data_IF_126632986490
#
_entry.id   IF_126632986490
#
_cell.length_a   1.000
_cell.length_b   1.000
_cell.length_c   1.000
_cell.angle_alpha   90.00
_cell.angle_beta   90.00
_cell.angle_gamma   90.00
#
_symmetry.space_group_name_H-M   'P 1'
#
loop_
_entity.id
_entity.type
_entity.pdbx_description
1 polymer ?
#
# COMPACT_ATOMS: atom_id res chain seq x y z
N UNK A 1 -9.89 -26.67 -71.64
CA UNK A 1 -9.29 -26.09 -70.80
C UNK A 1 -9.75 -26.34 -69.56
N UNK A 2 -8.97 -26.66 -68.49
CA UNK A 2 -9.53 -27.18 -66.89
C UNK A 2 -10.62 -27.16 -66.65
N UNK A 3 -11.26 -27.87 -66.25
CA UNK A 3 -12.55 -28.02 -64.98
C UNK A 3 -11.66 -28.06 -64.02
N UNK A 4 -11.89 -27.11 -62.99
CA UNK A 4 -11.59 -27.04 -61.84
C UNK A 4 -12.25 -27.65 -60.68
N UNK A 5 -11.98 -29.07 -60.19
CA UNK A 5 -12.50 -29.66 -59.59
C UNK A 5 -12.34 -29.39 -58.08
N UNK A 6 -13.20 -28.39 -57.58
CA UNK A 6 -13.17 -28.27 -56.03
C UNK A 6 -13.60 -29.29 -55.19
N UNK A 7 -12.28 -29.91 -54.73
CA UNK A 7 -12.16 -30.51 -53.81
C UNK A 7 -12.97 -30.83 -52.90
N UNK A 8 -14.18 -30.78 -52.51
CA UNK A 8 -15.21 -30.27 -51.22
C UNK A 8 -14.66 -31.66 -50.40
N UNK A 9 -13.47 -32.08 -49.84
CA UNK A 9 -13.60 -33.11 -48.81
C UNK A 9 -14.77 -33.25 -48.06
N UNK A 10 -15.61 -34.05 -48.03
CA UNK A 10 -16.94 -34.30 -47.10
C UNK A 10 -16.22 -34.59 -45.55
N UNK A 11 -16.18 -33.91 -44.73
CA UNK A 11 -15.38 -34.01 -43.52
C UNK A 11 -16.13 -34.99 -43.16
N UNK A 12 -16.04 -36.43 -42.81
CA UNK A 12 -16.70 -37.47 -41.71
C UNK A 12 -17.55 -36.72 -40.66
N UNK A 13 -18.57 -37.18 -40.60
CA UNK A 13 -19.39 -36.91 -39.31
C UNK A 13 -18.44 -37.02 -38.25
N UNK A 14 -17.70 -37.98 -37.99
CA UNK A 14 -17.02 -38.50 -36.93
C UNK A 14 -15.80 -37.79 -36.87
N UNK A 15 -14.96 -37.26 -37.96
CA UNK A 15 -13.76 -36.65 -37.93
C UNK A 15 -14.57 -35.39 -37.67
N UNK A 16 -15.57 -34.91 -37.87
CA UNK A 16 -15.91 -33.29 -37.37
C UNK A 16 -16.22 -33.18 -36.16
N UNK A 17 -16.43 -34.57 -35.19
CA UNK A 17 -16.98 -33.93 -33.85
C UNK A 17 -15.49 -34.25 -33.19
N UNK A 18 -14.89 -35.20 -33.72
CA UNK A 18 -13.35 -34.98 -32.77
C UNK A 18 -12.30 -33.96 -33.07
N UNK A 19 -12.38 -33.49 -33.75
CA UNK A 19 -11.84 -32.14 -34.68
C UNK A 19 -12.39 -30.70 -33.27
N UNK A 20 -14.20 -31.02 -33.71
CA UNK A 20 -14.49 -30.07 -32.73
C UNK A 20 -14.02 -29.88 -31.11
N UNK A 21 -14.10 -31.05 -30.43
CA UNK A 21 -13.69 -31.94 -29.11
C UNK A 21 -12.39 -31.36 -28.84
N UNK A 22 -11.48 -31.54 -29.53
CA UNK A 22 -10.30 -31.56 -29.49
C UNK A 22 -9.85 -30.04 -29.20
N UNK A 23 -10.48 -29.17 -30.03
CA UNK A 23 -10.10 -27.36 -30.38
C UNK A 23 -11.12 -26.94 -29.10
N UNK A 24 -12.08 -27.57 -28.06
CA UNK A 24 -12.60 -27.09 -26.91
C UNK A 24 -11.37 -27.88 -25.47
N UNK A 25 -11.18 -28.32 -25.65
CA UNK A 25 -10.05 -29.32 -24.73
C UNK A 25 -9.13 -28.34 -24.71
N UNK A 26 -8.13 -27.90 -25.75
CA UNK A 26 -7.19 -27.16 -26.15
C UNK A 26 -7.52 -25.51 -25.52
N UNK A 27 -8.98 -24.78 -26.02
CA UNK A 27 -9.47 -23.80 -25.24
C UNK A 27 -9.50 -23.51 -24.20
N UNK A 28 -9.87 -24.52 -23.29
CA UNK A 28 -10.40 -24.63 -22.06
C UNK A 28 -8.75 -25.07 -21.23
N UNK A 29 -7.97 -25.60 -21.76
CA UNK A 29 -6.36 -25.94 -21.49
C UNK A 29 -6.00 -24.34 -21.15
N UNK A 30 -5.92 -23.90 -22.17
CA UNK A 30 -5.45 -22.15 -22.38
C UNK A 30 -5.99 -21.24 -21.39
N UNK A 31 -7.19 -21.82 -21.48
CA UNK A 31 -8.18 -20.35 -20.87
C UNK A 31 -7.26 -20.75 -18.79
N UNK A 32 -7.48 -22.14 -18.12
CA UNK A 32 -7.56 -22.57 -17.42
C UNK A 32 -5.88 -22.36 -16.70
N UNK A 33 -4.87 -22.24 -17.43
CA UNK A 33 -3.44 -21.39 -17.13
C UNK A 33 -3.45 -19.90 -17.26
N UNK A 34 -4.08 -19.44 -18.18
CA UNK A 34 -4.17 -18.14 -18.40
C UNK A 34 -4.98 -17.10 -17.16
N UNK A 35 -6.08 -18.46 -16.57
CA UNK A 35 -6.91 -18.22 -15.41
C UNK A 35 -5.95 -18.26 -14.14
N UNK A 36 -5.45 -19.03 -14.08
CA UNK A 36 -4.41 -19.57 -12.70
C UNK A 36 -3.29 -18.49 -13.06
N UNK A 37 -2.68 -18.49 -14.23
CA UNK A 37 -1.72 -17.28 -14.24
C UNK A 37 -2.17 -15.66 -13.18
N UNK A 38 -3.69 -15.40 -13.45
CA UNK A 38 -3.80 -14.20 -13.56
C UNK A 38 -4.76 -14.56 -12.02
N UNK A 39 -4.98 -15.55 -11.51
CA UNK A 39 -4.92 -15.96 -10.10
C UNK A 39 -4.13 -16.25 -8.67
N UNK A 40 -3.00 -16.40 -9.49
CA UNK A 40 -1.42 -16.36 -8.82
C UNK A 40 -0.60 -15.17 -8.90
N UNK A 41 -1.05 -13.98 -9.82
CA UNK A 41 -0.68 -12.75 -10.04
C UNK A 41 -1.59 -11.67 -8.95
N UNK A 42 -2.52 -12.37 -8.60
CA UNK A 42 -3.12 -11.89 -7.66
C UNK A 42 -4.02 -10.30 -7.79
N UNK A 43 -4.93 -10.63 -8.53
CA UNK A 43 -5.84 -9.44 -8.28
C UNK A 43 -6.32 -9.04 -6.84
N UNK A 44 -4.97 -8.63 -6.54
CA UNK A 44 -4.83 -7.16 -4.83
C UNK A 44 -6.03 -6.28 -4.90
N UNK A 45 -7.76 -7.02 -5.03
CA UNK A 45 -8.27 -6.32 -4.32
C UNK A 45 -9.07 -6.24 -3.45
N UNK A 46 -8.23 -7.09 -2.61
CA UNK A 46 -8.02 -6.76 -0.78
C UNK A 46 -7.76 -5.74 0.03
N UNK A 47 -8.51 -4.81 0.15
CA UNK A 47 -7.43 -4.15 1.26
C UNK A 47 -7.00 -2.93 1.03
N UNK A 48 -6.53 -2.07 -0.12
CA UNK A 48 -6.47 -1.11 -0.11
C UNK A 48 -7.48 0.05 0.19
N UNK A 49 -7.04 0.70 1.26
CA UNK A 49 -8.10 1.23 1.81
C UNK A 49 -8.34 2.68 1.55
N UNK A 50 -9.35 3.08 1.35
CA UNK A 50 -10.08 4.46 0.72
C UNK A 50 -9.28 5.70 1.34
N UNK A 51 -8.80 5.76 2.45
CA UNK A 51 -8.23 6.71 3.29
C UNK A 51 -7.11 7.17 2.82
N UNK A 52 -7.02 8.44 3.13
CA UNK A 52 -5.94 9.51 2.76
C UNK A 52 -5.52 10.02 3.86
N UNK A 53 -4.10 10.70 3.93
CA UNK A 53 -3.96 11.35 4.79
C UNK A 53 -3.09 12.48 4.63
N UNK A 54 -3.11 13.05 4.87
CA UNK A 54 -2.03 14.80 5.29
C UNK A 54 -1.10 15.11 6.67
N UNK A 55 0.05 15.26 6.03
CA UNK A 55 1.07 16.02 7.02
C UNK A 55 1.17 17.46 7.05
N UNK A 56 1.69 17.72 8.11
CA UNK A 56 2.23 19.38 8.29
C UNK A 56 3.48 19.32 9.45
N UNK A 57 4.12 20.01 9.31
CA UNK A 57 5.27 20.81 10.49
C UNK A 57 4.54 20.89 11.63
N UNK A 58 5.07 20.00 12.76
CA UNK A 58 4.46 20.19 14.08
C UNK A 58 4.53 21.57 14.90
N UNK A 59 5.17 22.39 14.21
CA UNK A 59 5.23 23.84 14.57
C UNK A 59 5.77 24.22 15.75
N UNK A 60 6.45 23.80 16.52
CA UNK A 60 7.13 23.99 18.13
C UNK A 60 5.81 23.35 19.26
N UNK A 61 5.32 22.19 18.98
CA UNK A 61 4.96 21.17 20.02
C UNK A 61 6.21 20.34 20.43
N UNK A 62 7.01 20.77 20.06
CA UNK A 62 8.82 20.32 20.19
C UNK A 62 9.07 21.15 21.68
N UNK A 63 8.13 20.55 22.93
CA UNK A 63 8.62 21.04 24.54
C UNK A 63 10.08 20.65 23.74
N UNK A 64 11.01 21.51 23.90
CA UNK A 64 12.76 20.70 24.67
C UNK A 64 12.02 19.59 25.88
N UNK A 65 11.33 18.78 25.94
CA UNK A 65 12.30 17.76 27.04
C UNK A 65 13.03 17.08 26.62
N UNK A 66 14.21 17.15 27.62
CA UNK A 66 15.82 17.34 27.73
C UNK A 66 15.68 16.11 27.63
N UNK A 67 16.12 14.88 26.35
CA UNK A 67 16.62 13.31 26.65
C UNK A 67 16.44 13.54 24.81
N UNK A 68 15.84 14.19 23.57
CA UNK A 68 15.91 13.98 22.23
C UNK A 68 14.64 13.22 21.68
N UNK A 69 13.33 13.88 22.34
CA UNK A 69 12.04 13.26 22.00
C UNK A 69 11.70 14.41 21.06
N UNK A 70 12.10 15.08 20.23
CA UNK A 70 11.38 15.98 19.06
C UNK A 70 10.36 15.50 18.26
N UNK A 71 9.27 16.70 18.51
CA UNK A 71 7.82 16.30 17.60
C UNK A 71 8.17 16.93 16.62
N UNK A 72 8.38 15.86 15.31
CA UNK A 72 8.55 15.97 14.07
C UNK A 72 7.24 16.74 13.11
N UNK A 73 6.57 15.90 12.87
CA UNK A 73 5.11 15.64 12.27
C UNK A 73 3.92 15.66 12.45
N UNK A 74 2.97 16.15 12.40
CA UNK A 74 1.77 16.32 12.25
C UNK A 74 0.97 15.15 11.62
N UNK A 75 0.29 14.13 11.96
CA UNK A 75 -0.48 13.69 10.32
C UNK A 75 -1.86 13.60 10.60
N UNK A 76 -2.90 14.09 9.85
CA UNK A 76 -4.39 13.20 10.02
C UNK A 76 -4.16 12.67 8.98
N UNK A 77 -5.76 11.85 9.14
CA UNK A 77 -6.44 10.59 7.85
C UNK A 77 -7.94 11.79 7.84
N UNK A 78 -7.70 11.25 6.58
CA UNK A 78 -9.65 11.64 6.06
C UNK A 78 -9.57 10.65 5.42
N UNK A 79 -10.92 9.94 5.56
CA UNK A 79 -11.73 9.12 4.65
C UNK A 79 -13.01 8.10 6.16
N UNK A 80 -13.38 6.81 5.87
CA UNK A 80 -14.54 6.49 6.78
C UNK A 80 -14.23 4.77 6.78
N UNK A 81 -13.21 4.40 6.98
CA UNK A 81 -12.52 3.05 7.88
C UNK A 81 -11.32 3.40 8.86
N UNK A 82 -11.38 2.70 9.81
CA UNK A 82 -10.34 3.35 11.00
C UNK A 82 -9.31 1.87 10.51
N UNK A 83 -8.10 2.15 10.78
CA UNK A 83 -7.00 1.59 10.14
C UNK A 83 -5.96 1.14 11.39
N UNK A 84 -6.80 -0.29 11.63
CA UNK A 84 -6.09 -1.21 13.17
C UNK A 84 -4.30 -0.88 12.73
N UNK A 85 -3.60 -0.49 14.05
CA UNK A 85 -2.15 -0.53 14.02
C UNK A 85 -1.26 -1.54 13.91
N UNK A 86 -2.14 -2.97 14.04
CA UNK A 86 -1.12 -3.87 13.64
C UNK A 86 -1.04 -4.08 12.18
N UNK A 87 -1.76 -3.67 11.77
CA UNK A 87 -1.81 -2.98 9.87
C UNK A 87 -0.77 -2.31 9.47
N UNK A 88 -1.05 -0.74 10.39
CA UNK A 88 -0.01 0.13 9.96
C UNK A 88 1.28 0.09 9.94
N UNK A 89 1.61 0.56 8.66
CA UNK A 89 3.08 0.95 9.07
C UNK A 89 3.68 2.18 8.07
N UNK A 90 4.03 3.22 9.42
CA UNK A 90 4.70 4.36 9.04
C UNK A 90 6.24 4.37 9.21
N UNK A 91 6.23 5.08 7.85
CA UNK A 91 7.67 5.02 7.70
C UNK A 91 8.25 6.49 7.56
N UNK A 92 9.85 7.01 8.46
CA UNK A 92 9.94 8.68 7.84
C UNK A 92 11.43 7.86 7.15
N UNK A 93 11.73 8.67 5.55
CA UNK A 93 13.16 9.02 5.38
C UNK A 93 13.87 10.06 5.16
N UNK A 94 15.16 10.34 5.56
CA UNK A 94 16.07 11.27 5.26
C UNK A 94 17.19 10.79 5.09
N UNK A 95 17.54 11.12 4.11
CA UNK A 95 18.58 10.80 2.85
C UNK A 95 18.53 9.58 2.34
N UNK A 96 19.33 8.56 2.68
CA UNK A 96 19.53 7.12 2.62
C UNK A 96 19.17 6.62 4.14
N UNK A 97 18.63 7.01 4.72
CA UNK A 97 17.98 6.04 6.00
C UNK A 97 17.02 6.29 6.23
N UNK A 98 16.07 5.19 6.69
CA UNK A 98 14.37 4.76 6.79
C UNK A 98 14.40 4.71 8.19
N UNK A 99 13.39 5.18 8.97
CA UNK A 99 13.09 5.03 9.84
C UNK A 99 11.39 4.35 10.58
N UNK A 100 11.21 3.43 10.50
CA UNK A 100 9.84 2.96 11.31
C UNK A 100 9.60 3.84 12.77
N UNK A 101 8.73 4.35 12.53
CA UNK A 101 7.70 4.91 13.78
C UNK A 101 6.49 3.62 14.24
N UNK A 102 6.87 3.49 15.51
CA UNK A 102 5.67 2.80 16.64
C UNK A 102 4.76 3.40 17.66
N UNK A 103 4.17 2.97 17.75
CA UNK A 103 2.74 3.31 19.05
C UNK A 103 3.08 3.14 20.34
N UNK A 104 4.35 2.59 19.96
CA UNK A 104 4.80 1.96 21.53
C UNK A 104 6.13 2.75 22.25
N UNK A 105 6.64 3.75 21.13
CA UNK A 105 6.97 4.60 22.69
C UNK A 105 9.09 4.61 22.90
N UNK A 106 9.07 2.67 22.23
CA UNK A 106 10.97 2.45 22.05
C UNK A 106 11.61 2.54 20.97
N UNK A 107 10.84 3.28 20.16
CA UNK A 107 12.12 2.94 19.04
C UNK A 107 12.25 3.97 17.72
N UNK A 108 13.06 4.08 17.06
CA UNK A 108 13.58 5.47 16.54
C UNK A 108 12.55 6.45 16.66
N UNK A 109 11.19 6.30 16.30
CA UNK A 109 10.13 7.23 15.52
C UNK A 109 9.03 6.16 16.45
N UNK A 110 8.82 7.80 16.81
CA UNK A 110 7.69 7.23 18.20
C UNK A 110 6.20 7.84 17.24
N UNK A 111 5.42 7.36 17.66
CA UNK A 111 3.51 7.79 17.39
C UNK A 111 2.88 7.77 18.78
N UNK A 112 2.41 9.23 18.40
CA UNK A 112 1.43 9.56 19.59
C UNK A 112 0.31 9.86 19.16
N UNK A 113 -0.94 9.11 19.14
CA UNK A 113 -2.55 9.64 19.12
C UNK A 113 -2.60 10.71 19.94
N UNK A 114 -3.47 11.73 19.34
CA UNK A 114 -3.84 12.92 19.81
C UNK A 114 -5.41 12.96 19.22
N UNK A 115 -6.77 12.80 20.07
CA UNK A 115 -8.01 13.01 19.70
C UNK A 115 -7.91 11.02 19.35
N UNK A 116 -9.56 10.96 19.21
CA UNK A 116 -9.83 9.59 19.25
C UNK A 116 -10.27 8.74 20.77
N UNK A 117 -11.19 8.01 20.13
CA UNK A 117 -11.47 6.87 21.42
C UNK A 117 -10.78 5.68 21.16
N UNK A 118 -10.76 4.82 20.16
CA UNK A 118 -9.86 3.87 19.86
C UNK A 118 -8.36 3.51 20.06
N UNK A 119 -7.69 3.21 21.07
CA UNK A 119 -6.40 3.29 20.80
C UNK A 119 -5.72 2.49 20.10
N UNK A 120 -6.41 1.29 19.82
CA UNK A 120 -6.03 0.32 18.96
C UNK A 120 -5.60 0.41 17.05
N UNK A 121 -6.48 1.78 16.81
CA UNK A 121 -6.40 1.95 15.31
C UNK A 121 -6.16 3.65 15.17
N UNK A 122 -6.16 3.87 13.87
CA UNK A 122 -6.03 5.33 13.51
C UNK A 122 -7.07 5.08 13.25
N UNK A 123 -7.59 6.33 13.63
CA UNK A 123 -9.16 6.61 13.16
C UNK A 123 -9.13 8.09 11.83
N UNK A 124 -9.95 7.96 11.28
CA UNK A 124 -10.50 9.55 10.60
C UNK A 124 -10.67 10.76 11.67
N UNK A 125 -9.94 11.95 11.23
CA UNK A 125 -10.31 12.78 11.89
C UNK A 125 -9.62 13.12 13.00
N UNK A 126 -8.91 11.81 13.63
CA UNK A 126 -7.95 12.49 14.55
C UNK A 126 -6.48 12.46 14.05
N UNK A 127 -5.75 13.06 14.77
CA UNK A 127 -4.47 13.41 14.84
C UNK A 127 -3.56 12.72 15.81
N UNK A 128 -2.03 12.12 14.63
CA UNK A 128 -1.00 11.42 15.13
C UNK A 128 0.29 12.50 14.88
N UNK A 129 0.79 12.56 15.97
CA UNK A 129 2.48 12.92 16.06
C UNK A 129 3.38 12.00 16.05
N UNK A 130 4.26 12.00 14.90
CA UNK A 130 5.34 11.05 14.95
C UNK A 130 6.75 12.61 15.64
N UNK A 131 7.13 11.74 16.13
CA UNK A 131 8.33 12.10 17.34
C UNK A 131 9.35 11.17 16.92
N UNK A 132 10.71 11.98 17.49
CA UNK A 132 11.91 11.24 17.53
C UNK A 132 11.91 10.07 18.43
N UNK A 133 12.81 9.46 18.85
CA UNK A 133 12.86 8.41 19.61
C UNK A 133 14.27 8.25 19.97
N UNK A 134 14.65 7.32 19.96
CA UNK A 134 16.22 6.79 19.95
C UNK A 134 17.05 7.66 18.88
N UNK A 135 16.46 7.99 18.04
CA UNK A 135 17.58 8.54 17.03
C UNK A 135 17.24 9.46 16.55
N UNK A 136 18.19 10.31 16.32
CA UNK A 136 18.11 12.03 15.56
C UNK A 136 18.24 11.59 14.06
N UNK A 137 16.59 11.62 13.69
CA UNK A 137 16.07 11.53 12.52
C UNK A 137 16.26 13.24 11.81
N UNK A 138 16.07 13.94 12.35
CA UNK A 138 16.01 15.70 11.91
C UNK A 138 16.93 16.53 12.76
N UNK A 139 17.68 17.35 12.85
CA UNK A 139 18.49 18.21 13.60
C UNK A 139 17.99 19.51 13.31
N UNK A 140 18.15 20.39 14.90
CA UNK A 140 17.70 21.97 15.15
C UNK A 140 17.99 22.60 13.64
N UNK A 141 18.35 22.21 12.47
CA UNK A 141 18.34 23.10 11.36
C UNK A 141 17.44 22.73 10.17
N UNK A 142 16.13 21.85 10.55
CA UNK A 142 15.30 21.48 9.60
C UNK A 142 15.77 20.28 8.57
N UNK A 143 15.19 19.28 8.15
CA UNK A 143 15.29 18.80 7.23
C UNK A 143 13.77 18.14 6.63
N UNK A 144 14.16 17.84 5.46
CA UNK A 144 12.93 17.06 4.13
C UNK A 144 13.17 15.78 4.94
N UNK A 145 11.66 15.66 5.22
CA UNK A 145 11.38 14.07 5.72
C UNK A 145 10.60 13.62 4.61
N UNK A 146 10.77 12.31 4.00
CA UNK A 146 9.93 11.61 3.09
C UNK A 146 9.04 10.61 4.12
N UNK A 147 7.64 10.88 3.93
CA UNK A 147 6.82 10.11 4.47
C UNK A 147 6.20 9.04 3.40
N UNK A 148 5.85 7.81 3.61
CA UNK A 148 5.17 5.99 3.55
C UNK A 148 4.60 5.79 4.44
N UNK A 149 2.94 5.58 4.17
CA UNK A 149 2.74 4.30 5.31
C UNK A 149 2.28 3.78 4.31
N UNK A 150 1.33 2.11 4.75
CA UNK A 150 1.23 1.27 4.46
C UNK A 150 0.22 0.79 5.72
N UNK A 151 -1.01 -0.01 4.89
CA UNK A 151 -1.73 -0.49 5.79
C UNK A 151 -1.69 -1.92 5.05
N UNK A 152 -1.61 -2.99 5.99
CA UNK A 152 -1.74 -4.76 5.28
C UNK A 152 -0.96 -4.37 4.35
N UNK A 153 0.25 -3.95 3.69
CA UNK A 153 1.15 -3.66 2.72
C UNK A 153 0.59 -3.14 1.67
N UNK A 154 -0.07 -2.34 1.91
CA UNK A 154 -0.82 -1.28 0.78
C UNK A 154 -0.55 -0.08 1.00
N UNK A 155 0.14 0.87 0.07
CA UNK A 155 0.38 2.18 0.31
C UNK A 155 -0.68 2.51 0.36
N UNK A 156 -1.08 3.65 1.11
CA UNK A 156 -2.42 4.15 1.86
C UNK A 156 -1.33 5.62 1.24
N UNK A 157 -2.42 6.70 0.47
CA UNK A 157 -2.34 7.88 -0.06
C UNK A 157 -2.24 9.01 0.71
N UNK A 158 -1.21 10.01 0.64
CA UNK A 158 -1.14 11.02 1.35
C UNK A 158 -0.15 11.73 1.23
N UNK A 159 0.17 12.57 1.82
CA UNK A 159 1.96 13.75 1.64
C UNK A 159 2.83 12.63 1.56
N UNK A 160 3.69 12.93 0.70
CA UNK A 160 5.19 12.20 0.41
C UNK A 160 6.18 12.51 0.87
N UNK A 161 6.63 13.97 1.45
CA UNK A 161 7.10 14.55 2.24
C UNK A 161 6.85 15.80 3.22
N UNK A 162 7.41 16.03 4.12
CA UNK A 162 7.43 17.27 4.72
C UNK A 162 8.55 17.95 4.72
N UNK A 163 8.40 19.31 5.14
CA UNK A 163 9.69 20.03 5.84
C UNK A 163 9.57 20.19 7.05
N UNK A 164 10.32 20.02 8.10
CA UNK A 164 10.54 20.46 9.26
C UNK A 164 11.45 21.26 9.56
N UNK A 165 11.11 21.90 10.43
CA UNK A 165 12.13 23.52 10.86
C UNK A 165 12.80 23.74 11.94
#
# INVERSE_FOLDING_TARGET
>A
MMKNEKNEQAVSPVIATILMVAITVVLAGVLYVWANSLASEGTDTTASTLNTYTSADADDSADPAADGADTLIRMQMTGKDDLAWSFVKVTLSVGDHVYTCSVTGTDDCNITQSAGDNDNAWEPGEYIFLSEGTAEICSAQGCDVGISVLNGGHTVAGSTSQMVN
#
